data_IF_932269797968
#
_entry.id   IF_932269797968
#
_cell.length_a   1.000
_cell.length_b   1.000
_cell.length_c   1.000
_cell.angle_alpha   90.00
_cell.angle_beta   90.00
_cell.angle_gamma   90.00
#
_symmetry.space_group_name_H-M   'P 1'
#
loop_
_entity.id
_entity.type
_entity.pdbx_description
1 polymer ?
#
# COMPACT_ATOMS: atom_id res chain seq x y z
N UNK A 1 45.50 4.09 -69.26
CA UNK A 1 46.07 4.41 -67.99
C UNK A 1 45.24 3.70 -66.76
N UNK A 2 45.87 3.25 -65.72
CA UNK A 2 44.78 3.03 -65.02
C UNK A 2 43.95 3.90 -64.00
N UNK A 3 43.04 4.19 -64.13
CA UNK A 3 42.50 4.61 -63.03
C UNK A 3 42.22 4.62 -61.72
N UNK A 4 43.18 5.30 -61.15
CA UNK A 4 42.93 5.53 -59.14
C UNK A 4 41.51 5.61 -58.73
N UNK A 5 40.52 5.03 -58.91
CA UNK A 5 39.45 5.58 -58.28
C UNK A 5 39.52 5.89 -56.47
N UNK A 6 40.04 6.80 -55.90
CA UNK A 6 40.27 7.28 -55.08
C UNK A 6 38.90 6.92 -54.21
N UNK A 7 38.94 6.19 -53.14
CA UNK A 7 38.47 5.46 -52.53
C UNK A 7 38.05 7.04 -51.62
N UNK A 8 36.24 7.25 -51.41
CA UNK A 8 35.68 8.46 -51.04
C UNK A 8 36.18 8.49 -49.83
N UNK A 9 36.78 9.43 -48.98
CA UNK A 9 36.26 9.19 -47.20
C UNK A 9 35.01 9.02 -46.35
N UNK A 10 33.91 8.65 -47.22
CA UNK A 10 32.67 8.44 -46.91
C UNK A 10 32.61 6.88 -46.56
N UNK A 11 33.63 6.28 -47.47
CA UNK A 11 33.28 4.82 -47.93
C UNK A 11 34.18 3.90 -46.66
N UNK A 12 34.98 4.90 -45.90
CA UNK A 12 35.65 4.33 -44.76
C UNK A 12 35.17 4.81 -43.45
N UNK A 13 33.95 5.63 -43.34
CA UNK A 13 33.31 5.96 -42.04
C UNK A 13 32.77 5.07 -41.22
N UNK A 14 33.31 5.34 -39.94
CA UNK A 14 33.05 4.37 -38.96
C UNK A 14 31.56 4.06 -38.84
N UNK A 15 30.58 4.94 -39.38
CA UNK A 15 28.85 4.92 -39.36
C UNK A 15 28.81 3.92 -40.04
N UNK A 16 29.48 3.93 -41.45
CA UNK A 16 29.20 2.70 -42.29
C UNK A 16 29.41 1.83 -42.56
N UNK A 17 30.91 1.22 -41.48
CA UNK A 17 31.49 0.11 -40.97
C UNK A 17 30.38 -0.48 -39.93
N UNK A 18 30.02 0.71 -38.98
CA UNK A 18 29.15 -0.24 -37.86
C UNK A 18 27.51 -0.76 -38.77
N UNK A 19 26.86 0.15 -39.35
CA UNK A 19 25.82 -0.38 -40.04
C UNK A 19 25.92 -2.11 -40.72
N UNK A 20 27.04 -2.03 -41.50
CA UNK A 20 27.88 -2.93 -42.88
C UNK A 20 27.86 -4.15 -41.43
N UNK A 21 28.56 -3.87 -39.93
CA UNK A 21 28.75 -5.15 -38.88
C UNK A 21 27.80 -5.18 -38.47
N UNK A 22 26.87 -4.70 -37.82
CA UNK A 22 25.13 -4.99 -37.66
C UNK A 22 24.34 -5.50 -38.54
N UNK A 23 24.72 -5.62 -39.78
CA UNK A 23 24.04 -6.56 -40.73
C UNK A 23 24.99 -7.73 -41.03
N UNK A 24 26.15 -7.99 -40.46
CA UNK A 24 26.25 -9.29 -40.45
C UNK A 24 26.13 -10.16 -39.21
N UNK A 25 26.22 -9.20 -38.31
CA UNK A 25 25.72 -9.58 -36.71
C UNK A 25 24.29 -10.03 -36.66
N UNK A 26 23.47 -9.45 -37.32
CA UNK A 26 22.07 -10.08 -37.79
C UNK A 26 21.95 -11.25 -38.20
N UNK A 27 22.97 -11.34 -39.46
CA UNK A 27 22.79 -12.55 -40.51
C UNK A 27 23.41 -13.61 -39.18
N UNK A 28 24.23 -13.58 -38.41
CA UNK A 28 25.31 -14.43 -37.87
C UNK A 28 24.08 -15.76 -37.41
N UNK A 29 24.71 -16.91 -37.12
CA UNK A 29 24.08 -17.86 -36.46
C UNK A 29 24.27 -17.74 -35.47
N UNK A 30 23.50 -17.73 -34.14
CA UNK A 30 23.53 -17.59 -32.66
C UNK A 30 24.22 -15.93 -32.06
N UNK A 31 24.16 -15.09 -33.30
CA UNK A 31 24.78 -14.08 -32.75
C UNK A 31 26.15 -13.85 -32.63
N UNK A 32 26.67 -15.00 -32.64
CA UNK A 32 28.22 -15.19 -32.95
C UNK A 32 29.01 -14.80 -33.85
N UNK A 33 30.14 -13.88 -33.70
CA UNK A 33 30.86 -12.92 -35.24
C UNK A 33 32.46 -12.89 -34.78
N UNK A 34 32.93 -13.85 -35.73
CA UNK A 34 34.19 -13.69 -35.98
C UNK A 34 35.18 -12.23 -36.23
N UNK A 35 35.77 -12.06 -35.60
CA UNK A 35 36.60 -10.58 -35.89
C UNK A 35 37.28 -10.59 -36.96
N UNK A 36 38.13 -11.58 -37.21
CA UNK A 36 38.81 -11.94 -38.69
C UNK A 36 38.26 -11.72 -39.87
N UNK A 37 36.77 -12.35 -39.71
CA UNK A 37 35.93 -12.72 -40.81
C UNK A 37 35.65 -11.37 -41.11
N UNK A 38 34.97 -10.57 -39.87
CA UNK A 38 34.45 -9.28 -40.36
C UNK A 38 35.24 -8.17 -40.68
N UNK A 39 36.63 -8.23 -40.32
CA UNK A 39 37.48 -7.43 -41.11
C UNK A 39 37.63 -7.99 -42.33
N UNK A 40 37.99 -8.65 -42.71
CA UNK A 40 37.80 -9.09 -44.50
C UNK A 40 36.95 -8.50 -44.77
N UNK A 41 35.43 -9.27 -44.75
CA UNK A 41 34.21 -8.57 -45.36
C UNK A 41 33.87 -7.28 -45.36
N UNK A 42 34.58 -6.73 -44.21
CA UNK A 42 34.44 -4.96 -44.22
C UNK A 42 35.72 -4.64 -45.26
N UNK A 43 36.37 -4.95 -45.09
CA UNK A 43 37.88 -4.79 -46.03
C UNK A 43 38.58 -3.59 -45.32
N UNK A 44 38.50 -3.85 -43.89
CA UNK A 44 38.96 -2.96 -43.26
C UNK A 44 40.44 -3.44 -41.93
N UNK A 45 40.98 -2.71 -41.46
CA UNK A 45 42.02 -3.33 -40.41
C UNK A 45 41.10 -3.37 -39.34
N UNK A 46 41.47 -4.88 -38.61
CA UNK A 46 41.27 -5.64 -37.26
C UNK A 46 41.36 -4.06 -36.43
N UNK A 47 41.91 -3.02 -36.04
CA UNK A 47 41.90 -1.80 -35.37
C UNK A 47 40.50 -1.15 -35.29
N UNK A 48 39.78 -1.12 -36.72
CA UNK A 48 38.67 -0.25 -36.73
C UNK A 48 37.34 -1.18 -36.35
N UNK A 49 37.63 -2.55 -36.21
CA UNK A 49 36.44 -2.99 -35.87
C UNK A 49 36.61 -2.95 -34.24
N UNK A 50 37.45 -3.22 -33.83
CA UNK A 50 37.70 -2.53 -32.08
C UNK A 50 36.83 -1.57 -31.87
N UNK A 51 37.08 -0.13 -32.91
CA UNK A 51 36.02 1.11 -32.82
C UNK A 51 34.77 0.66 -31.91
N UNK A 52 34.58 -0.32 -33.43
CA UNK A 52 32.77 -0.62 -33.25
C UNK A 52 32.83 -1.03 -31.91
N UNK A 53 33.47 -2.79 -31.81
CA UNK A 53 33.06 -3.79 -30.75
C UNK A 53 33.08 -3.07 -28.93
N UNK A 54 34.30 -1.94 -29.40
CA UNK A 54 34.31 -1.19 -27.65
C UNK A 54 33.38 -0.46 -27.78
N UNK A 55 32.45 0.10 -28.19
CA UNK A 55 31.21 1.12 -28.57
C UNK A 55 30.39 -0.08 -27.75
N UNK A 56 29.71 -1.13 -28.36
CA UNK A 56 28.89 -1.82 -28.40
C UNK A 56 28.85 -2.68 -26.74
N UNK A 57 30.72 -2.81 -26.26
CA UNK A 57 30.74 -3.61 -24.93
C UNK A 57 30.23 -2.64 -24.34
N UNK A 58 30.70 -1.70 -24.11
CA UNK A 58 30.57 -0.51 -23.75
C UNK A 58 29.54 -0.11 -23.09
N UNK A 59 28.34 -0.16 -23.91
CA UNK A 59 27.10 -0.31 -24.16
C UNK A 59 26.41 -1.84 -23.65
N UNK A 60 26.98 -2.45 -23.08
CA UNK A 60 27.05 -4.10 -22.91
C UNK A 60 25.54 -4.74 -23.97
N UNK A 61 25.79 -4.55 -25.07
CA UNK A 61 25.06 -5.48 -25.71
C UNK A 61 26.07 -6.75 -26.90
N UNK A 62 27.16 -6.85 -26.24
CA UNK A 62 28.21 -7.72 -26.99
C UNK A 62 28.58 -8.16 -25.75
N UNK A 63 28.74 -9.81 -26.02
CA UNK A 63 29.78 -10.53 -24.88
C UNK A 63 31.13 -10.84 -25.30
N UNK A 64 32.36 -10.45 -25.18
CA UNK A 64 33.54 -11.83 -25.52
C UNK A 64 33.43 -13.47 -25.24
N UNK A 65 33.21 -14.13 -26.09
CA UNK A 65 33.25 -15.66 -26.00
C UNK A 65 35.05 -16.08 -26.16
N UNK A 66 35.88 -15.43 -27.08
CA UNK A 66 37.25 -16.12 -26.95
C UNK A 66 37.91 -14.68 -27.92
N UNK A 67 39.04 -14.88 -27.92
CA UNK A 67 40.17 -13.67 -28.32
C UNK A 67 39.88 -13.65 -29.66
N UNK A 68 38.73 -13.91 -30.83
CA UNK A 68 38.68 -13.61 -31.69
C UNK A 68 37.04 -13.67 -32.21
N UNK A 69 36.33 -13.94 -30.81
CA UNK A 69 35.04 -14.33 -31.23
C UNK A 69 34.14 -13.44 -30.25
N UNK A 70 32.73 -12.93 -30.82
CA UNK A 70 32.20 -12.06 -29.55
C UNK A 70 31.04 -12.73 -30.23
N UNK A 71 29.85 -12.52 -29.04
CA UNK A 71 28.27 -13.08 -29.35
C UNK A 71 27.56 -11.21 -28.92
N UNK A 72 26.17 -11.24 -29.75
CA UNK A 72 25.19 -10.32 -29.35
C UNK A 72 24.58 -10.82 -28.54
N UNK A 73 24.62 -10.21 -26.92
CA UNK A 73 23.58 -10.26 -26.10
C UNK A 73 22.66 -9.48 -26.08
N UNK A 74 22.69 -8.05 -26.98
CA UNK A 74 21.36 -7.50 -26.66
C UNK A 74 20.04 -7.92 -26.92
N UNK A 75 19.08 -7.74 -26.63
CA UNK A 75 17.73 -8.12 -26.97
C UNK A 75 18.08 -8.30 -28.56
N UNK A 76 17.34 -9.60 -28.74
CA UNK A 76 17.22 -10.08 -30.94
C UNK A 76 16.24 -9.17 -30.88
N UNK A 77 16.68 -8.16 -32.07
CA UNK A 77 15.34 -7.07 -32.51
C UNK A 77 14.03 -8.13 -33.71
N UNK A 78 14.92 -9.06 -33.66
CA UNK A 78 13.85 -10.57 -34.29
C UNK A 78 12.88 -10.99 -33.42
N UNK A 79 13.35 -11.06 -31.52
CA UNK A 79 12.53 -11.88 -30.47
C UNK A 79 11.64 -10.75 -29.95
N UNK A 80 11.67 -9.02 -30.87
CA UNK A 80 10.09 -8.18 -30.40
C UNK A 80 9.30 -8.43 -31.15
N UNK A 81 9.52 -9.67 -32.49
CA UNK A 81 8.44 -9.42 -33.20
C UNK A 81 8.05 -10.49 -32.60
N UNK A 82 8.25 -11.76 -31.99
CA UNK A 82 7.69 -12.92 -30.99
C UNK A 82 7.12 -12.66 -29.81
N UNK A 83 8.13 -11.97 -29.20
CA UNK A 83 7.20 -11.22 -27.85
C UNK A 83 6.32 -10.65 -28.15
N UNK A 84 5.75 -9.76 -29.08
CA UNK A 84 4.67 -8.68 -29.18
C UNK A 84 3.40 -9.04 -28.54
N UNK A 85 2.70 -10.07 -28.96
CA UNK A 85 1.51 -10.72 -27.77
C UNK A 85 1.78 -11.33 -26.22
N UNK A 86 3.02 -11.93 -26.07
CA UNK A 86 3.25 -11.78 -24.14
C UNK A 86 3.16 -10.63 -23.68
N UNK A 87 4.18 -9.17 -24.46
CA UNK A 87 3.90 -7.90 -24.03
C UNK A 87 2.58 -6.96 -24.02
N UNK A 88 1.52 -7.60 -24.93
CA UNK A 88 0.39 -7.00 -25.14
C UNK A 88 -0.69 -7.91 -23.96
N UNK A 89 -0.26 -9.05 -23.82
CA UNK A 89 -0.85 -9.70 -22.69
C UNK A 89 -0.76 -8.96 -21.46
N UNK A 90 0.67 -8.79 -21.13
CA UNK A 90 1.40 -8.34 -19.91
C UNK A 90 0.73 -6.40 -19.21
N UNK A 91 0.79 -6.21 -20.87
CA UNK A 91 -0.08 -4.84 -20.79
C UNK A 91 -1.43 -5.12 -20.65
N UNK A 92 -2.11 -5.91 -21.04
CA UNK A 92 -3.78 -5.90 -20.60
C UNK A 92 -4.02 -6.24 -19.12
N UNK A 93 -3.10 -7.20 -18.83
CA UNK A 93 -3.24 -7.74 -17.30
C UNK A 93 -2.94 -6.59 -16.28
N UNK A 94 -2.05 -5.81 -16.69
CA UNK A 94 -1.71 -4.70 -15.92
C UNK A 94 -2.82 -3.37 -15.81
N UNK A 95 -3.54 -3.70 -17.13
CA UNK A 95 -4.63 -2.28 -17.66
C UNK A 95 -6.01 -3.09 -16.30
N UNK A 96 -6.02 -4.45 -16.17
CA UNK A 96 -6.89 -5.15 -15.65
C UNK A 96 -7.06 -5.38 -13.62
N UNK A 97 -5.65 -5.07 -13.68
CA UNK A 97 -4.86 -5.23 -12.43
C UNK A 97 -5.27 -3.57 -12.07
N UNK A 98 -4.95 -2.49 -12.90
CA UNK A 98 -5.32 -1.46 -12.57
C UNK A 98 -6.73 -0.91 -12.42
N UNK A 99 -7.34 -1.06 -13.09
CA UNK A 99 -8.39 -0.73 -12.76
C UNK A 99 -9.22 -1.21 -11.55
N UNK A 100 -8.90 -2.94 -11.13
CA UNK A 100 -9.36 -3.50 -9.89
C UNK A 100 -8.82 -2.99 -8.75
N UNK A 101 -7.71 -2.14 -8.61
CA UNK A 101 -7.23 -1.73 -7.99
C UNK A 101 -8.22 0.01 -7.64
N UNK A 102 -8.52 0.67 -8.73
CA UNK A 102 -9.25 1.82 -8.48
C UNK A 102 -10.69 1.41 -8.18
N UNK A 103 -11.42 0.09 -8.66
CA UNK A 103 -12.57 0.32 -8.19
C UNK A 103 -12.58 -0.14 -6.50
N UNK A 104 -11.42 -0.73 -6.23
CA UNK A 104 -11.12 -1.55 -4.87
C UNK A 104 -11.25 0.00 -3.86
N UNK A 105 -10.37 1.36 -4.64
CA UNK A 105 -10.11 2.37 -3.61
C UNK A 105 -11.80 3.13 -3.66
N UNK A 106 -12.32 2.72 -4.50
CA UNK A 106 -13.49 3.44 -4.55
C UNK A 106 -14.43 2.73 -3.42
N UNK A 107 -14.53 1.68 -3.46
CA UNK A 107 -15.17 0.85 -2.47
C UNK A 107 -14.71 1.53 -0.79
N UNK A 108 -13.13 1.22 -0.79
CA UNK A 108 -12.65 1.76 0.40
C UNK A 108 -13.14 2.96 0.88
N UNK A 109 -13.42 4.17 -0.14
CA UNK A 109 -13.89 5.52 0.34
C UNK A 109 -15.06 5.58 0.36
N UNK A 110 -16.06 4.88 -0.28
CA UNK A 110 -17.32 4.57 0.13
C UNK A 110 -17.99 4.10 1.29
N UNK A 111 -16.95 2.89 1.67
CA UNK A 111 -17.39 2.50 2.89
C UNK A 111 -16.61 3.44 4.19
N UNK A 112 -15.36 3.81 3.98
CA UNK A 112 -14.77 5.33 5.09
C UNK A 112 -16.08 6.43 5.09
N UNK A 113 -16.58 7.20 4.24
CA UNK A 113 -17.83 8.15 4.12
C UNK A 113 -19.14 7.32 4.71
N UNK A 114 -19.53 6.37 4.47
CA UNK A 114 -20.63 5.90 5.16
C UNK A 114 -20.11 5.61 6.42
N UNK A 115 -19.12 5.03 6.87
CA UNK A 115 -18.67 5.57 8.94
C UNK A 115 -19.04 6.61 9.04
N UNK A 116 -18.35 7.78 8.33
CA UNK A 116 -18.34 9.07 8.78
C UNK A 116 -19.78 9.58 8.80
N UNK A 117 -20.31 9.14 8.18
CA UNK A 117 -21.76 9.68 8.01
C UNK A 117 -22.65 9.42 9.80
N UNK A 118 -22.25 8.06 9.63
CA UNK A 118 -23.28 7.87 10.69
C UNK A 118 -22.49 8.11 11.95
N UNK A 119 -21.16 8.27 11.74
CA UNK A 119 -20.38 8.75 13.26
C UNK A 119 -20.27 10.15 13.69
N UNK A 120 -20.48 11.06 12.54
CA UNK A 120 -20.15 12.49 12.31
C UNK A 120 -21.66 13.46 12.44
N UNK A 121 -22.73 12.72 12.50
CA UNK A 121 -24.36 13.39 12.42
C UNK A 121 -24.55 14.09 14.01
N UNK A 122 -24.85 15.17 13.55
CA UNK A 122 -24.91 15.94 14.53
C UNK A 122 -26.45 15.78 15.15
N UNK A 123 -27.34 15.21 14.13
CA UNK A 123 -28.57 14.91 15.18
C UNK A 123 -28.65 13.23 15.74
N UNK A 124 -27.22 12.68 15.87
CA UNK A 124 -26.53 10.78 16.53
C UNK A 124 -26.64 11.81 18.11
N UNK A 125 -25.83 12.79 17.67
CA UNK A 125 -25.21 13.53 18.96
C UNK A 125 -26.31 13.94 19.38
N UNK A 126 -27.55 14.36 19.54
CA UNK A 126 -28.78 15.37 20.08
C UNK A 126 -29.86 14.88 20.48
N UNK A 127 -30.07 13.47 19.93
CA UNK A 127 -30.95 12.53 20.38
C UNK A 127 -30.70 10.75 21.27
N UNK A 128 -30.91 11.08 22.51
CA UNK A 128 -30.22 9.55 23.46
C UNK A 128 -31.01 8.63 23.20
N UNK A 129 -31.58 8.51 21.74
CA UNK A 129 -31.73 6.66 21.44
C UNK A 129 -31.02 6.96 20.09
N UNK A 130 -30.27 7.85 19.98
CA UNK A 130 -29.61 7.22 18.52
C UNK A 130 -28.05 7.11 19.09
N UNK A 131 -27.25 6.64 20.47
CA UNK A 131 -26.15 7.30 21.17
C UNK A 131 -25.76 6.15 20.68
N UNK A 132 -24.29 5.77 19.95
CA UNK A 132 -23.80 4.95 19.87
C UNK A 132 -23.28 4.61 21.22
N UNK A 133 -23.98 3.63 21.99
CA UNK A 133 -23.53 3.32 23.63
C UNK A 133 -24.25 1.65 23.59
N UNK A 134 -23.71 0.84 24.79
CA UNK A 134 -23.57 -0.38 24.73
C UNK A 134 -23.82 -0.42 26.73
N UNK A 135 -24.92 -1.34 26.53
CA UNK A 135 -25.39 -1.32 28.18
C UNK A 135 -24.55 -2.56 28.59
N UNK A 136 -24.83 -2.33 29.85
CA UNK A 136 -23.52 -3.65 31.13
C UNK A 136 -24.23 -5.04 30.24
N UNK A 137 -26.09 -5.02 30.03
CA UNK A 137 -26.19 -6.19 30.05
C UNK A 137 -25.41 -6.80 28.44
N UNK A 138 -25.36 -5.90 27.28
CA UNK A 138 -24.63 -6.52 26.01
C UNK A 138 -23.32 -6.96 26.40
N UNK A 139 -22.26 -6.38 27.21
CA UNK A 139 -21.38 -6.38 27.68
C UNK A 139 -21.33 -8.10 28.11
N UNK A 140 -22.37 -8.25 29.08
CA UNK A 140 -22.58 -9.48 29.97
C UNK A 140 -22.88 -10.67 29.24
N UNK A 141 -23.65 -10.10 27.92
CA UNK A 141 -24.07 -11.41 26.82
C UNK A 141 -22.95 -12.17 26.03
N UNK A 142 -21.84 -11.08 26.01
CA UNK A 142 -20.77 -11.54 25.67
C UNK A 142 -19.98 -13.16 26.22
N UNK A 143 -20.01 -14.30 25.72
CA UNK A 143 -19.42 -15.82 26.33
C UNK A 143 -18.18 -15.58 26.69
N UNK A 144 -17.20 -14.98 25.81
CA UNK A 144 -15.85 -14.70 25.79
C UNK A 144 -15.53 -14.04 27.31
N UNK A 145 -16.78 -12.74 28.07
CA UNK A 145 -16.47 -12.23 29.45
C UNK A 145 -17.20 -13.00 30.89
N UNK A 146 -17.45 -14.13 30.53
CA UNK A 146 -17.92 -14.46 31.64
C UNK A 146 -16.86 -15.15 32.81
N UNK A 147 -17.28 -15.05 34.10
CA UNK A 147 -16.50 -14.85 34.76
C UNK A 147 -15.48 -14.11 35.61
N UNK A 148 -15.45 -13.47 34.23
CA UNK A 148 -14.22 -12.05 33.92
C UNK A 148 -14.33 -10.65 34.98
N UNK A 149 -13.61 -9.89 35.13
CA UNK A 149 -13.44 -8.60 35.55
C UNK A 149 -13.21 -8.15 34.33
N UNK A 150 -13.88 -6.82 33.75
CA UNK A 150 -14.53 -6.12 32.63
C UNK A 150 -14.27 -4.94 33.31
N UNK A 151 -13.31 -4.44 32.46
CA UNK A 151 -12.93 -2.93 32.59
C UNK A 151 -12.83 -1.79 31.49
N UNK A 152 -14.43 -1.25 31.67
CA UNK A 152 -14.50 -0.39 30.05
C UNK A 152 -13.66 0.98 30.52
N UNK A 153 -12.81 1.42 29.37
CA UNK A 153 -12.10 2.69 29.29
C UNK A 153 -12.47 3.66 27.91
N UNK A 154 -12.88 4.98 28.63
CA UNK A 154 -13.25 5.71 27.79
C UNK A 154 -12.12 6.68 27.48
N UNK A 155 -11.23 6.88 26.60
CA UNK A 155 -10.47 7.58 26.44
C UNK A 155 -10.54 8.40 25.06
N UNK A 156 -9.78 9.75 25.27
CA UNK A 156 -10.18 11.03 23.79
C UNK A 156 -8.94 10.32 22.64
N UNK A 157 -9.23 10.79 21.42
CA UNK A 157 -8.34 10.29 20.83
C UNK A 157 -6.72 10.59 20.91
N UNK A 158 -5.73 9.45 20.15
CA UNK A 158 -4.24 9.29 20.33
C UNK A 158 -3.75 9.39 21.66
N UNK A 159 -4.63 8.76 22.17
CA UNK A 159 -4.16 7.97 23.66
C UNK A 159 -3.79 7.00 24.09
N UNK A 160 -2.68 6.56 24.24
CA UNK A 160 -1.50 5.54 24.31
C UNK A 160 -2.28 4.70 25.24
N UNK A 161 -2.02 3.59 24.88
CA UNK A 161 -2.41 2.27 25.54
C UNK A 161 -0.72 1.44 25.76
N UNK A 162 0.01 1.10 26.79
CA UNK A 162 1.25 0.40 27.08
C UNK A 162 0.83 -0.58 28.21
N UNK A 163 1.32 -1.80 28.00
CA UNK A 163 1.29 -2.98 28.39
C UNK A 163 2.99 -3.33 28.18
N UNK A 164 3.53 -3.07 29.35
CA UNK A 164 5.24 -3.47 29.38
C UNK A 164 5.23 -4.82 29.92
N UNK A 165 6.34 -5.34 29.40
CA UNK A 165 6.65 -6.93 29.93
C UNK A 165 6.06 -7.43 31.37
N UNK A 166 5.42 -8.09 31.51
CA UNK A 166 5.00 -8.67 32.90
C UNK A 166 6.30 -8.60 33.92
N UNK A 167 6.48 -7.89 35.23
CA UNK A 167 7.24 -8.44 36.08
C UNK A 167 7.13 -9.61 36.60
N UNK A 168 7.94 -10.27 37.41
CA UNK A 168 7.33 -11.24 38.03
C UNK A 168 5.71 -11.72 39.19
N UNK A 169 5.80 -10.62 39.67
CA UNK A 169 4.74 -10.70 40.33
C UNK A 169 3.46 -9.67 39.85
N UNK A 170 3.33 -9.08 39.09
CA UNK A 170 2.26 -8.27 38.26
C UNK A 170 2.08 -7.74 37.32
N UNK A 171 0.85 -7.45 36.56
CA UNK A 171 0.82 -7.06 35.08
C UNK A 171 0.87 -5.33 35.08
N UNK A 172 1.11 -4.44 34.90
CA UNK A 172 0.69 -3.13 34.43
C UNK A 172 0.45 -2.59 33.10
N UNK A 173 -0.56 -2.03 33.51
CA UNK A 173 -1.20 -1.38 31.88
C UNK A 173 -1.53 0.25 32.15
N UNK A 174 -0.41 0.56 31.65
CA UNK A 174 -0.61 2.18 31.17
C UNK A 174 -1.07 3.09 30.02
N UNK A 175 -1.96 3.94 30.48
CA UNK A 175 -2.96 4.43 29.88
C UNK A 175 -2.54 5.93 30.01
N UNK A 176 -2.03 7.10 28.86
CA UNK A 176 -1.74 8.36 28.67
C UNK A 176 -2.46 8.68 27.78
N UNK A 177 -3.34 9.82 27.94
CA UNK A 177 -3.63 11.08 27.19
C UNK A 177 -3.37 12.31 27.35
N UNK A 178 -3.20 13.21 26.08
CA UNK A 178 -2.69 14.19 26.15
C UNK A 178 -4.01 15.64 25.72
N UNK A 179 -4.60 14.93 25.48
CA UNK A 179 -6.36 15.71 24.58
C UNK A 179 -7.24 15.75 26.17
N UNK A 180 -7.05 15.04 27.27
CA UNK A 180 -8.12 14.97 27.71
C UNK A 180 -8.50 13.77 28.73
N UNK A 181 -9.14 14.21 29.66
CA UNK A 181 -9.17 13.21 30.89
C UNK A 181 -9.57 11.51 30.35
N UNK A 182 -9.07 10.77 31.05
CA UNK A 182 -9.52 9.19 30.80
C UNK A 182 -10.84 8.87 31.62
N UNK A 183 -11.78 8.19 31.39
CA UNK A 183 -12.67 8.14 32.42
C UNK A 183 -12.94 6.22 32.46
N UNK A 184 -13.08 5.55 33.35
CA UNK A 184 -12.39 4.35 33.59
C UNK A 184 -13.98 3.43 34.48
N UNK A 185 -14.37 2.80 33.72
CA UNK A 185 -15.53 2.03 34.65
C UNK A 185 -15.34 0.67 34.50
N UNK A 186 -15.81 0.05 35.88
CA UNK A 186 -15.91 -1.19 36.44
C UNK A 186 -17.06 -1.86 35.76
N UNK A 187 -16.79 -2.81 35.09
CA UNK A 187 -18.00 -3.68 35.01
C UNK A 187 -18.83 -4.44 35.92
N UNK A 188 -19.03 -4.09 37.21
CA UNK A 188 -19.36 -4.84 38.41
C UNK A 188 -20.96 -6.18 38.17
N UNK A 189 -20.64 -7.14 38.99
CA UNK A 189 -21.91 -7.94 38.99
C UNK A 189 -22.16 -7.11 40.38
N UNK A 190 -23.79 -6.99 39.84
CA UNK A 190 -24.34 -6.33 40.89
C UNK A 190 -25.20 -7.38 41.60
N UNK A 191 -24.47 -7.86 42.74
CA UNK A 191 -24.71 -8.72 43.75
C UNK A 191 -25.77 -9.05 44.13
N UNK A 192 -26.98 -9.42 44.27
CA UNK A 192 -28.05 -9.22 44.57
C UNK A 192 -27.67 -9.41 46.16
N UNK A 193 -28.29 -8.17 46.63
CA UNK A 193 -28.40 -8.24 48.45
C UNK A 193 -29.74 -9.64 48.34
N UNK A 194 -28.92 -10.34 49.24
CA UNK A 194 -30.44 -11.54 49.75
C UNK A 194 -31.03 -10.72 51.02
N UNK A 195 -31.60 -10.07 50.64
CA UNK A 195 -32.97 -9.38 51.91
C UNK A 195 -33.29 -7.55 51.55
N UNK A 196 -33.99 -7.51 50.26
CA UNK A 196 -34.65 -6.18 50.23
C UNK A 196 -35.80 -7.01 50.20
N UNK A 197 -37.15 -7.24 51.43
CA UNK A 197 -38.14 -7.17 51.49
C UNK A 197 -39.23 -6.47 50.46
N UNK A 198 -40.05 -7.09 49.70
CA UNK A 198 -41.16 -6.29 48.94
C UNK A 198 -41.93 -5.83 50.20
N UNK A 199 -42.49 -4.64 49.97
CA UNK A 199 -43.15 -3.53 50.16
C UNK A 199 -44.15 -2.84 48.73
N UNK A 200 -44.96 -3.18 48.59
CA UNK A 200 -46.03 -2.53 47.48
C UNK A 200 -46.44 -1.47 48.11
N UNK A 201 -46.40 -0.50 46.80
CA UNK A 201 -47.43 0.44 46.63
C UNK A 201 -47.67 1.50 48.18
N UNK A 202 -47.37 2.65 47.73
CA UNK A 202 -48.33 3.96 48.71
C UNK A 202 -48.38 4.98 47.51
N UNK A 203 -48.99 5.94 47.29
CA UNK A 203 -49.21 7.05 46.98
C UNK A 203 -49.36 7.67 48.03
N UNK A 204 -48.75 8.76 48.78
CA UNK A 204 -49.68 9.77 49.27
C UNK A 204 -48.62 11.52 49.17
N UNK A 205 -49.40 12.29 49.04
CA UNK A 205 -49.01 13.58 48.74
C UNK A 205 -49.62 14.57 50.56
N UNK A 206 -48.84 15.50 50.08
CA UNK A 206 -49.30 16.82 51.61
C UNK A 206 -48.58 16.24 52.88
N UNK A 207 -47.89 17.99 53.30
CA UNK A 207 -48.65 19.06 54.31
C UNK A 207 -47.57 20.08 54.30
N UNK A 208 -47.71 21.28 53.38
CA UNK A 208 -48.86 22.31 53.72
C UNK A 208 -48.38 22.84 55.40
N UNK A 209 -47.73 23.99 55.92
CA UNK A 209 -48.55 25.33 55.66
C UNK A 209 -48.08 26.90 55.70
N UNK A 210 -48.38 27.49 55.27
CA UNK A 210 -47.36 29.07 54.77
C UNK A 210 -48.08 29.63 56.20
N UNK A 211 -48.14 31.64 55.87
CA UNK A 211 -48.94 32.15 55.71
C UNK A 211 -48.53 33.30 55.32
N UNK A 212 -49.16 33.62 54.36
CA UNK A 212 -49.92 35.11 53.77
C UNK A 212 -49.14 36.24 54.17
N UNK A 213 -49.29 37.59 53.60
CA UNK A 213 -49.37 38.66 53.31
C UNK A 213 -49.50 38.86 51.79
N UNK A 214 -51.25 39.16 51.28
CA UNK A 214 -51.36 39.77 50.25
C UNK A 214 -51.97 41.22 50.33
N UNK A 215 -52.19 42.22 49.44
CA UNK A 215 -51.93 42.48 48.31
C UNK A 215 -51.83 44.31 48.09
N UNK A 216 -51.75 44.88 46.53
CA UNK A 216 -52.85 45.30 45.85
C UNK A 216 -52.33 45.79 44.40
N UNK A 217 -53.49 45.72 43.65
CA UNK A 217 -53.92 46.01 41.83
C UNK A 217 -53.09 47.12 41.88
N UNK A 218 -53.21 47.54 40.46
CA UNK A 218 -52.80 48.71 39.29
C UNK A 218 -51.91 48.20 38.04
#
# INVERSE_FOLDING_TARGET
>A
ETVDITKSRFDASLVLLTRRFMALLKKAPNGVLDLNEVAKTLGVRKRRVYDITNVLDGIHLIQKRSKNLIQWIGNNLDQVVGKAAEQQKLKDELSDLSAMEEALDELIKNCAHQIFELTDDKENAKYPFNSSYVTYQDIRSIQAFQEQIVIAIKAPEETKLEIPVPKDDHIEVHVKSTKGPIDVYLCEVEKEKPGAKTCEDMDTVTSETEPSVHPDKG
#
